data_IF_271520345756
#
_entry.id   IF_271520345756
#
_cell.length_a   1.000
_cell.length_b   1.000
_cell.length_c   1.000
_cell.angle_alpha   90.00
_cell.angle_beta   90.00
_cell.angle_gamma   90.00
#
_symmetry.space_group_name_H-M   'P 1'
#
loop_
_entity.id
_entity.type
_entity.pdbx_description
1 polymer ?
#
# COMPACT_ATOMS: atom_id res chain seq x y z
N UNK A 1 -3.83 -14.41 14.30
CA UNK A 1 -4.87 -15.53 12.88
C UNK A 1 -4.50 -16.66 13.18
N UNK A 2 -5.13 -17.38 12.87
CA UNK A 2 -5.52 -18.83 12.56
C UNK A 2 -4.36 -19.70 11.58
N UNK A 3 -3.39 -20.28 11.58
CA UNK A 3 -2.50 -20.63 10.76
C UNK A 3 -3.63 -21.22 9.54
N UNK A 4 -3.21 -20.59 8.72
CA UNK A 4 -4.26 -20.84 7.22
C UNK A 4 -3.51 -22.52 6.83
N UNK A 5 -4.63 -22.90 6.86
CA UNK A 5 -4.20 -24.72 6.68
C UNK A 5 -3.83 -24.77 5.46
N UNK A 6 -2.77 -25.24 5.08
CA UNK A 6 -2.42 -25.84 3.49
C UNK A 6 -3.13 -26.67 2.98
N UNK A 7 -3.83 -25.97 1.65
CA UNK A 7 -4.59 -26.44 1.19
C UNK A 7 -3.97 -26.84 0.01
N UNK A 8 -4.99 -27.92 -0.83
CA UNK A 8 -4.49 -28.66 -1.99
C UNK A 8 -5.85 -27.75 -2.75
N UNK A 9 -5.49 -27.58 -4.06
CA UNK A 9 -5.95 -26.49 -4.69
C UNK A 9 -6.49 -27.38 -6.23
N UNK A 10 -7.26 -27.64 -6.61
CA UNK A 10 -7.15 -28.54 -8.25
C UNK A 10 -6.95 -27.49 -9.09
N UNK A 11 -6.87 -27.71 -10.38
CA UNK A 11 -6.94 -26.48 -11.54
C UNK A 11 -7.96 -25.52 -11.53
N UNK A 12 -9.11 -26.13 -11.39
CA UNK A 12 -10.59 -25.70 -11.66
C UNK A 12 -10.69 -24.39 -10.04
N UNK A 13 -10.24 -24.86 -8.96
CA UNK A 13 -10.71 -24.14 -7.78
C UNK A 13 -9.66 -22.88 -7.62
N UNK A 14 -8.36 -23.22 -8.27
CA UNK A 14 -7.04 -21.86 -7.76
C UNK A 14 -7.60 -21.30 -9.27
N UNK A 15 -8.01 -21.53 -10.51
CA UNK A 15 -8.40 -20.40 -11.59
C UNK A 15 -9.21 -19.91 -10.94
N UNK A 16 -10.89 -20.27 -10.43
CA UNK A 16 -11.35 -19.87 -9.90
C UNK A 16 -11.27 -18.73 -8.91
N UNK A 17 -10.31 -18.86 -8.34
CA UNK A 17 -9.57 -18.27 -7.06
C UNK A 17 -8.86 -16.56 -7.91
N UNK A 18 -7.95 -16.97 -9.32
CA UNK A 18 -7.42 -16.18 -9.59
C UNK A 18 -8.19 -15.16 -10.55
N UNK A 19 -8.91 -15.28 -11.05
CA UNK A 19 -10.35 -14.90 -11.98
C UNK A 19 -11.09 -14.10 -11.22
N UNK A 20 -11.48 -14.38 -9.68
CA UNK A 20 -12.02 -14.07 -8.63
C UNK A 20 -11.54 -12.49 -7.70
N UNK A 21 -10.45 -12.55 -8.38
CA UNK A 21 -9.48 -11.74 -8.27
C UNK A 21 -8.97 -10.53 -9.02
N UNK A 22 -8.65 -11.26 -10.09
CA UNK A 22 -8.63 -9.98 -11.35
C UNK A 22 -9.95 -9.21 -11.28
N UNK A 23 -10.93 -10.05 -11.19
CA UNK A 23 -12.19 -9.16 -11.36
C UNK A 23 -12.35 -7.76 -9.70
N UNK A 24 -12.26 -8.79 -8.61
CA UNK A 24 -11.81 -7.53 -7.82
C UNK A 24 -10.98 -6.43 -8.24
N UNK A 25 -9.86 -6.47 -8.14
CA UNK A 25 -8.78 -5.50 -9.05
C UNK A 25 -9.40 -4.87 -10.04
N UNK A 26 -9.89 -5.42 -10.90
CA UNK A 26 -10.54 -4.33 -12.39
C UNK A 26 -11.06 -3.36 -11.48
N UNK A 27 -11.93 -3.28 -10.69
CA UNK A 27 -12.85 -2.11 -10.39
C UNK A 27 -12.24 -0.96 -9.94
N UNK A 28 -10.42 -1.23 -9.45
CA UNK A 28 -10.21 -0.11 -9.18
C UNK A 28 -8.88 0.03 -10.39
N UNK A 29 -8.42 -0.68 -11.29
CA UNK A 29 -7.65 -0.78 -12.06
C UNK A 29 -8.02 -0.40 -13.66
N UNK A 30 -9.20 -1.02 -14.25
CA UNK A 30 -9.83 -0.26 -15.27
C UNK A 30 -10.03 1.55 -15.60
N UNK A 31 -10.61 1.65 -14.81
CA UNK A 31 -10.34 3.16 -14.31
C UNK A 31 -9.40 3.75 -15.20
N UNK A 32 -8.30 3.57 -14.26
CA UNK A 32 -7.04 4.30 -14.27
C UNK A 32 -6.35 3.78 -15.66
N UNK A 33 -6.12 2.40 -15.94
CA UNK A 33 -6.10 2.00 -17.33
C UNK A 33 -6.67 3.11 -18.78
N UNK A 34 -7.67 3.17 -18.46
CA UNK A 34 -8.70 4.37 -19.25
C UNK A 34 -8.04 5.82 -19.44
N UNK A 35 -8.04 6.23 -18.06
CA UNK A 35 -7.67 7.82 -18.17
C UNK A 35 -6.48 7.61 -18.90
N UNK A 36 -5.50 6.53 -18.47
CA UNK A 36 -4.03 6.62 -18.81
C UNK A 36 -4.11 6.70 -20.32
N UNK A 37 -4.96 5.65 -20.99
CA UNK A 37 -4.94 5.74 -22.74
C UNK A 37 -5.23 7.59 -22.87
N UNK A 38 -5.99 8.02 -22.51
CA UNK A 38 -6.42 8.98 -22.82
C UNK A 38 -5.91 9.96 -22.54
N UNK A 39 -4.50 9.92 -21.80
CA UNK A 39 -4.12 11.06 -21.37
C UNK A 39 -4.61 12.01 -20.19
N UNK A 40 -5.89 11.59 -19.82
CA UNK A 40 -6.36 12.14 -18.27
C UNK A 40 -5.93 11.35 -17.22
N UNK A 41 -6.24 12.52 -15.77
CA UNK A 41 -5.45 11.98 -14.39
C UNK A 41 -6.60 12.29 -13.48
N UNK A 42 -6.27 11.51 -12.68
CA UNK A 42 -7.72 11.78 -11.46
C UNK A 42 -6.49 12.09 -10.30
N UNK A 43 -6.61 13.23 -9.33
CA UNK A 43 -6.17 13.70 -8.26
C UNK A 43 -6.55 12.35 -6.70
N UNK A 44 -7.35 11.45 -6.61
CA UNK A 44 -7.09 10.77 -5.96
C UNK A 44 -7.20 9.15 -6.35
N UNK A 45 -8.30 8.89 -7.32
CA UNK A 45 -8.04 7.67 -7.70
C UNK A 45 -6.64 6.80 -8.65
N UNK A 46 -5.98 8.16 -9.38
CA UNK A 46 -4.38 7.75 -10.06
C UNK A 46 -3.15 7.19 -8.76
N UNK A 47 -3.18 8.35 -7.61
CA UNK A 47 -2.33 8.36 -6.44
C UNK A 47 -1.48 7.07 -6.17
N UNK A 48 -2.97 6.09 -5.96
CA UNK A 48 -2.14 5.02 -5.65
C UNK A 48 -1.16 3.91 -6.69
N UNK A 49 -1.58 4.28 -7.92
CA UNK A 49 -0.47 3.77 -9.19
C UNK A 49 0.60 4.91 -9.54
N UNK A 50 0.71 6.03 -9.12
CA UNK A 50 1.89 6.96 -9.47
C UNK A 50 2.36 6.83 -8.04
N UNK A 51 2.02 6.83 -6.78
CA UNK A 51 3.00 7.08 -5.74
C UNK A 51 3.56 5.48 -5.34
N UNK A 52 2.97 4.55 -5.38
CA UNK A 52 3.52 3.21 -5.05
C UNK A 52 3.91 2.57 -6.13
N UNK A 53 3.87 3.01 -7.37
CA UNK A 53 4.51 2.52 -8.57
C UNK A 53 4.11 0.83 -8.90
N UNK A 54 3.43 0.52 -7.89
CA UNK A 54 2.50 -0.82 -8.67
C UNK A 54 2.02 -1.15 -10.00
N UNK A 55 2.13 -2.03 -10.99
CA UNK A 55 1.43 -1.81 -12.18
C UNK A 55 0.22 -2.64 -11.88
N UNK A 56 -1.08 -1.80 -12.79
CA UNK A 56 -2.44 -2.69 -12.79
C UNK A 56 -1.80 -3.88 -12.90
N UNK A 57 -1.34 -4.20 -14.18
CA UNK A 57 -1.37 -5.49 -14.44
C UNK A 57 -0.46 -7.02 -13.06
N UNK A 58 0.58 -6.14 -12.69
CA UNK A 58 0.88 -7.13 -11.93
C UNK A 58 -0.15 -7.56 -10.70
N UNK A 59 -1.03 -5.96 -10.49
CA UNK A 59 -2.12 -6.27 -9.14
C UNK A 59 -3.33 -6.92 -9.29
N UNK A 60 -3.33 -7.40 -10.61
CA UNK A 60 -4.58 -8.66 -11.44
C UNK A 60 -3.60 -9.98 -11.26
N UNK A 61 -2.59 -10.38 -10.88
CA UNK A 61 -1.72 -11.58 -10.77
C UNK A 61 -1.99 -11.86 -9.13
N UNK A 62 -3.27 -13.24 -9.78
CA UNK A 62 -2.98 -13.84 -8.21
C UNK A 62 -1.68 -14.90 -7.95
N UNK A 63 -1.48 -14.91 -6.61
CA UNK A 63 -0.50 -16.03 -5.85
C UNK A 63 -0.78 -16.15 -4.85
N UNK A 64 -0.72 -17.82 -4.52
CA UNK A 64 -1.14 -18.94 -3.61
C UNK A 64 -0.49 -18.33 -2.10
N UNK A 65 -1.20 -18.70 -1.54
CA UNK A 65 -0.38 -18.47 -0.40
C UNK A 65 0.80 -19.43 -0.22
N UNK A 66 1.50 -19.20 0.63
CA UNK A 66 2.62 -20.00 1.10
C UNK A 66 1.74 -21.37 1.76
N UNK A 67 2.85 -22.52 1.80
CA UNK A 67 1.87 -23.75 1.89
C UNK A 67 0.77 -24.41 0.99
N UNK A 68 0.27 -22.90 0.42
CA UNK A 68 -0.67 -24.05 -0.53
C UNK A 68 -0.14 -25.09 -1.85
N UNK A 69 -0.65 -25.48 -1.71
CA UNK A 69 -0.87 -26.70 -3.33
C UNK A 69 -1.71 -26.48 -4.65
N UNK A 70 -1.19 -26.42 -5.45
CA UNK A 70 -2.06 -26.26 -6.51
C UNK A 70 -1.73 -27.16 -7.79
N UNK A 71 -2.17 -28.23 -8.29
CA UNK A 71 -2.39 -28.79 -8.99
C UNK A 71 -2.53 -27.95 -10.36
N UNK A 72 -0.96 -28.43 -11.50
CA UNK A 72 -1.19 -27.53 -12.62
C UNK A 72 -0.96 -28.86 -13.45
N UNK A 73 -1.60 -28.12 -14.96
CA UNK A 73 -1.00 -28.91 -16.26
C UNK A 73 -0.71 -27.51 -17.40
N UNK A 74 -0.56 -27.83 -18.22
CA UNK A 74 0.45 -26.52 -19.47
C UNK A 74 -0.32 -25.85 -19.85
N UNK A 75 -1.61 -26.10 -19.98
CA UNK A 75 -2.85 -25.06 -20.33
C UNK A 75 -2.95 -24.01 -19.09
N UNK A 76 -3.33 -24.49 -17.57
CA UNK A 76 -2.86 -23.58 -16.63
C UNK A 76 -1.92 -22.90 -16.83
N UNK A 77 -0.68 -23.08 -16.96
CA UNK A 77 0.48 -22.53 -16.62
C UNK A 77 1.01 -21.57 -17.76
N UNK A 78 0.36 -21.93 -18.97
CA UNK A 78 0.53 -20.76 -20.42
C UNK A 78 -0.34 -19.63 -20.05
N UNK A 79 -1.83 -20.13 -19.40
CA UNK A 79 -2.41 -18.88 -19.10
C UNK A 79 -2.02 -17.49 -17.77
N UNK A 80 -1.05 -18.45 -16.89
CA UNK A 80 -0.92 -17.81 -16.05
C UNK A 80 0.92 -17.88 -15.63
N UNK A 81 1.43 -17.01 -16.32
CA UNK A 81 2.86 -17.08 -16.83
C UNK A 81 3.62 -16.58 -15.58
N UNK A 82 3.05 -15.66 -14.73
CA UNK A 82 4.24 -15.23 -13.31
C UNK A 82 4.17 -16.60 -12.64
N UNK A 83 3.39 -18.00 -12.72
CA UNK A 83 3.43 -18.96 -11.64
C UNK A 83 4.49 -19.43 -11.84
N UNK A 84 5.14 -18.96 -13.18
CA UNK A 84 6.81 -19.52 -13.08
C UNK A 84 8.13 -18.87 -12.58
N UNK A 85 7.23 -17.78 -11.50
CA UNK A 85 8.49 -17.39 -10.85
C UNK A 85 9.57 -18.18 -10.03
N UNK A 86 11.06 -17.10 -9.86
CA UNK A 86 12.13 -18.08 -9.16
C UNK A 86 11.32 -18.28 -7.91
N UNK A 87 10.58 -18.05 -6.85
CA UNK A 87 10.07 -18.57 -5.93
C UNK A 87 9.23 -19.39 -6.04
N UNK A 88 8.61 -20.22 -6.72
CA UNK A 88 7.98 -21.60 -6.98
C UNK A 88 8.67 -22.46 -7.66
N UNK A 89 8.20 -23.98 -6.95
CA UNK A 89 8.64 -25.07 -7.10
C UNK A 89 7.70 -26.29 -7.75
N UNK A 90 8.12 -26.46 -8.62
CA UNK A 90 7.29 -27.58 -9.74
C UNK A 90 7.41 -28.53 -9.60
N UNK A 91 7.22 -30.09 -8.78
CA UNK A 91 7.46 -31.25 -8.74
C UNK A 91 6.09 -32.38 -8.86
N UNK A 92 5.87 -33.15 -9.76
CA UNK A 92 4.98 -34.15 -10.32
C UNK A 92 3.74 -33.27 -10.30
N UNK A 93 3.64 -32.46 -11.23
CA UNK A 93 2.25 -31.40 -11.46
C UNK A 93 1.40 -30.55 -10.18
N UNK A 94 2.90 -30.57 -9.03
CA UNK A 94 2.47 -29.74 -7.91
C UNK A 94 3.23 -28.80 -8.04
N UNK A 95 2.24 -27.31 -8.21
CA UNK A 95 3.00 -26.27 -7.98
C UNK A 95 3.05 -25.49 -6.56
N UNK A 96 4.15 -25.26 -5.79
CA UNK A 96 4.56 -25.01 -4.25
C UNK A 96 4.91 -23.72 -4.68
N UNK A 97 4.77 -22.37 -3.25
CA UNK A 97 5.96 -21.79 -2.85
C UNK A 97 7.22 -22.02 -2.11
N UNK A 98 8.13 -21.75 -2.61
CA UNK A 98 9.08 -22.39 -1.83
C UNK A 98 9.92 -21.41 -0.91
N UNK A 99 9.14 -21.05 0.22
CA UNK A 99 9.42 -20.42 1.52
C UNK A 99 11.04 -20.38 1.45
N UNK A 100 11.90 -21.13 1.25
CA UNK A 100 13.42 -20.84 1.39
C UNK A 100 13.88 -20.18 0.43
N UNK A 101 13.76 -19.92 -0.52
CA UNK A 101 14.02 -19.11 -1.55
C UNK A 101 13.33 -17.53 -1.40
N UNK A 102 12.55 -16.98 -0.36
CA UNK A 102 12.24 -15.84 0.09
C UNK A 102 13.45 -15.22 0.71
N UNK A 103 14.05 -14.47 0.20
CA UNK A 103 15.19 -13.67 0.74
C UNK A 103 15.15 -13.25 2.06
N UNK A 104 16.12 -12.97 2.78
CA UNK A 104 16.09 -12.46 4.45
C UNK A 104 15.53 -10.99 4.39
N UNK A 105 15.84 -9.99 3.25
CA UNK A 105 15.26 -8.71 3.59
C UNK A 105 13.63 -8.91 3.56
N UNK A 106 13.32 -9.79 2.70
CA UNK A 106 11.69 -9.82 2.39
C UNK A 106 11.07 -10.79 3.35
N UNK A 107 11.82 -11.40 4.40
CA UNK A 107 11.74 -12.16 5.23
C UNK A 107 11.29 -10.99 6.52
N UNK A 108 12.45 -10.04 6.62
CA UNK A 108 12.16 -8.62 8.00
C UNK A 108 11.88 -7.75 7.41
N UNK A 109 10.82 -7.47 6.39
CA UNK A 109 10.15 -6.38 6.21
C UNK A 109 8.73 -7.64 6.32
N UNK A 110 8.60 -8.29 6.05
CA UNK A 110 7.38 -8.94 6.60
C UNK A 110 6.98 -8.90 7.80
N UNK A 111 8.50 -9.51 8.64
CA UNK A 111 8.30 -9.91 10.06
C UNK A 111 7.65 -8.25 10.62
N UNK A 112 8.40 -6.98 10.25
CA UNK A 112 8.05 -5.40 10.34
C UNK A 112 6.77 -5.27 10.64
N UNK A 113 5.88 -5.58 9.50
CA UNK A 113 4.96 -5.76 8.61
C UNK A 113 3.85 -6.09 9.51
N UNK A 114 4.13 -7.43 9.84
CA UNK A 114 3.32 -8.43 11.11
C UNK A 114 2.96 -7.44 12.64
N UNK A 115 4.31 -7.36 13.08
CA UNK A 115 4.36 -6.50 14.48
C UNK A 115 3.73 -5.35 13.76
N UNK A 116 4.04 -4.68 13.18
CA UNK A 116 3.33 -3.18 13.34
C UNK A 116 1.99 -3.32 12.45
N UNK A 117 1.67 -4.18 12.30
CA UNK A 117 -0.10 -4.60 12.03
C UNK A 117 -0.90 -4.98 13.33
N UNK A 118 -0.10 -5.81 14.26
CA UNK A 118 -0.58 -6.18 15.34
C UNK A 118 -0.57 -5.25 16.65
N UNK A 119 0.76 -4.21 16.42
CA UNK A 119 0.53 -3.02 17.54
C UNK A 119 -0.37 -1.91 17.02
N UNK A 120 -0.73 -1.53 15.73
CA UNK A 120 -1.82 -1.28 15.44
C UNK A 120 -3.61 -1.67 15.53
N UNK A 121 -3.25 -2.98 15.85
CA UNK A 121 -4.83 -2.89 16.08
C UNK A 121 -4.63 -3.43 17.64
N UNK A 122 -4.03 -3.61 18.01
CA UNK A 122 -4.22 -3.60 20.02
C UNK A 122 -4.04 -2.47 20.18
N UNK A 123 -3.22 -0.74 19.25
CA UNK A 123 -3.79 0.44 19.80
C UNK A 123 -5.16 1.11 19.67
N UNK A 124 -5.46 1.72 20.80
CA UNK A 124 -6.81 2.95 20.76
C UNK A 124 -6.61 4.06 19.88
N UNK A 125 -7.63 4.01 18.98
CA UNK A 125 -7.55 5.20 17.85
C UNK A 125 -7.22 6.56 18.45
N UNK A 126 -6.29 7.23 17.71
CA UNK A 126 -6.55 8.74 17.84
C UNK A 126 -7.25 9.87 16.93
N UNK A 127 -8.02 9.89 16.88
CA UNK A 127 -8.49 10.55 15.74
C UNK A 127 -8.43 11.89 15.84
N UNK A 128 -7.62 12.73 16.18
CA UNK A 128 -7.38 14.18 16.59
C UNK A 128 -6.54 14.75 14.95
N UNK A 129 -6.14 13.61 14.44
CA UNK A 129 -5.24 14.23 12.94
C UNK A 129 -6.30 14.87 12.27
N UNK A 130 -7.79 14.18 12.18
CA UNK A 130 -8.35 14.51 10.83
C UNK A 130 -7.56 14.66 9.08
N UNK A 131 -6.39 14.17 8.99
CA UNK A 131 -5.70 14.44 7.71
C UNK A 131 -4.70 15.53 7.80
N UNK A 132 -4.81 16.37 8.71
CA UNK A 132 -4.09 17.53 8.62
C UNK A 132 -2.73 17.67 8.50
N UNK A 133 -1.85 16.14 8.45
CA UNK A 133 -0.95 15.67 7.94
C UNK A 133 -0.87 15.87 6.61
N UNK A 134 -1.73 15.97 4.91
CA UNK A 134 -1.58 16.40 4.13
C UNK A 134 -1.51 18.13 3.61
N UNK A 135 -2.14 18.59 4.85
CA UNK A 135 -1.57 20.47 4.80
C UNK A 135 -0.45 20.46 5.47
N UNK A 136 -0.26 20.10 6.09
CA UNK A 136 1.41 20.39 6.93
C UNK A 136 2.57 20.08 5.88
N UNK A 137 2.19 19.20 4.71
CA UNK A 137 2.81 18.64 4.12
C UNK A 137 3.24 19.91 2.70
N UNK A 138 2.74 20.74 3.07
CA UNK A 138 2.55 22.20 1.94
C UNK A 138 2.16 23.32 2.74
N UNK A 139 2.33 23.28 3.54
CA UNK A 139 2.72 24.33 4.99
C UNK A 139 3.45 25.29 4.34
N UNK A 140 3.18 26.80 4.90
CA UNK A 140 3.81 27.77 3.91
C UNK A 140 5.12 27.76 2.58
N UNK A 141 4.38 26.86 1.85
CA UNK A 141 5.37 26.62 0.66
C UNK A 141 4.76 27.63 -0.38
N UNK A 142 5.30 28.29 -1.57
CA UNK A 142 4.88 29.06 -2.47
C UNK A 142 4.50 27.84 -3.51
N UNK A 143 3.80 28.20 -5.01
CA UNK A 143 3.04 27.36 -5.51
C UNK A 143 3.81 26.70 -6.34
N UNK A 144 5.37 27.24 -6.94
CA UNK A 144 6.52 26.11 -6.96
C UNK A 144 7.02 25.42 -6.56
N UNK A 145 6.97 24.94 -5.04
CA UNK A 145 7.43 23.83 -4.30
C UNK A 145 6.44 23.04 -4.32
N UNK A 146 5.23 23.44 -4.40
CA UNK A 146 4.76 22.17 -4.36
C UNK A 146 4.49 21.05 -5.13
N UNK A 147 4.91 19.51 -4.62
CA UNK A 147 5.56 18.83 -5.44
C UNK A 147 4.21 18.15 -6.38
N UNK A 148 3.50 17.96 -6.40
CA UNK A 148 2.11 17.96 -7.02
C UNK A 148 1.44 19.32 -7.92
N UNK A 149 2.38 19.86 -8.42
CA UNK A 149 1.86 21.26 -9.42
C UNK A 149 0.67 20.99 -10.32
N UNK A 150 0.26 20.11 -10.87
CA UNK A 150 -0.96 19.32 -11.29
C UNK A 150 -2.22 19.89 -10.70
N UNK A 151 -2.50 20.25 -9.47
CA UNK A 151 -3.74 20.49 -8.62
C UNK A 151 -3.25 21.69 -7.99
N UNK A 152 -3.99 23.12 -8.08
CA UNK A 152 -4.77 23.96 -7.39
C UNK A 152 -4.86 23.09 -5.61
N UNK A 153 -4.36 24.17 -4.37
CA UNK A 153 -4.64 23.36 -2.98
C UNK A 153 -6.43 24.43 -2.96
N UNK A 154 -6.92 24.03 -2.05
CA UNK A 154 -8.42 24.63 -1.71
C UNK A 154 -8.26 25.67 -1.46
N UNK A 155 -7.56 25.96 -0.65
CA UNK A 155 -6.84 27.32 0.26
C UNK A 155 -5.98 28.22 -0.46
N UNK A 156 -6.18 29.19 -0.72
CA UNK A 156 -4.85 30.05 -0.67
C UNK A 156 -3.48 29.94 0.65
N UNK A 157 -2.42 29.93 0.17
CA UNK A 157 -1.25 29.47 0.77
C UNK A 157 -1.35 30.13 2.16
N UNK A 158 -1.78 31.57 2.48
CA UNK A 158 -1.76 32.17 3.71
C UNK A 158 -3.40 31.72 4.46
N UNK A 159 -4.32 31.51 3.95
CA UNK A 159 -5.78 30.84 4.65
C UNK A 159 -5.23 29.57 5.30
N UNK A 160 -4.75 28.81 4.37
CA UNK A 160 -4.04 27.35 4.79
C UNK A 160 -2.83 26.98 5.69
N UNK A 161 -2.16 28.56 5.70
CA UNK A 161 -1.35 28.55 7.23
C UNK A 161 -1.90 28.83 8.56
N UNK A 162 -2.60 29.81 8.55
CA UNK A 162 -2.99 30.23 9.29
C UNK A 162 -4.68 29.39 9.52
N UNK A 163 -4.71 28.47 9.01
CA UNK A 163 -6.04 27.17 9.40
C UNK A 163 -5.00 26.06 10.18
N UNK A 164 -3.84 25.87 9.82
CA UNK A 164 -2.79 24.87 10.12
C UNK A 164 -2.75 25.45 11.58
N UNK A 165 -1.84 26.78 11.57
CA UNK A 165 -1.59 27.01 13.16
C UNK A 165 -2.85 27.44 13.93
N UNK A 166 -3.96 27.30 13.65
CA UNK A 166 -4.92 27.05 14.68
C UNK A 166 -5.34 25.99 15.34
N UNK A 167 -4.94 24.64 14.68
CA UNK A 167 -5.45 23.50 14.92
C UNK A 167 -4.23 23.10 15.86
N UNK A 168 -4.36 21.44 16.18
CA UNK A 168 -3.17 21.11 17.08
C UNK A 168 -2.82 20.11 15.89
N UNK A 169 -1.83 19.73 15.71
CA UNK A 169 -1.57 19.17 14.51
C UNK A 169 -0.43 17.17 15.61
N UNK A 170 -1.07 16.53 14.93
CA UNK A 170 -0.75 15.39 16.00
C UNK A 170 -0.53 14.18 15.38
N UNK A 171 0.27 14.07 14.37
CA UNK A 171 0.51 13.14 13.42
C UNK A 171 1.27 12.22 13.93
N UNK A 172 1.09 11.01 14.47
CA UNK A 172 1.96 10.05 14.48
C UNK A 172 2.84 8.75 13.73
N UNK A 173 2.13 8.73 12.05
CA UNK A 173 2.86 7.90 11.24
C UNK A 173 3.82 8.96 11.10
N UNK A 174 5.19 8.33 11.14
CA UNK A 174 6.37 8.82 10.22
C UNK A 174 6.18 8.52 9.00
N UNK A 175 5.82 8.20 8.28
CA UNK A 175 5.50 8.04 6.50
C UNK A 175 4.84 9.33 5.60
N UNK A 176 3.96 9.78 7.31
CA UNK A 176 3.34 11.16 6.72
C UNK A 176 4.04 12.19 6.90
N UNK A 177 4.89 12.15 8.27
CA UNK A 177 5.33 13.18 9.08
C UNK A 177 6.61 13.66 8.30
N UNK A 178 7.29 12.36 8.14
CA UNK A 178 9.13 12.81 6.89
C UNK A 178 8.67 13.89 5.74
N UNK A 179 7.32 13.80 5.44
CA UNK A 179 7.17 15.27 4.49
C UNK A 179 6.57 15.91 4.58
N UNK A 180 6.60 16.75 6.16
CA UNK A 180 5.81 18.08 6.62
C UNK A 180 7.13 18.60 6.39
N UNK A 181 6.50 20.13 6.12
CA UNK A 181 8.00 21.38 5.61
C UNK A 181 8.64 21.47 6.94
N UNK A 182 9.98 21.85 7.02
CA UNK A 182 10.93 22.62 7.86
C UNK A 182 9.58 22.96 8.99
N UNK A 183 9.11 24.28 8.78
CA UNK A 183 8.24 25.25 9.34
C UNK A 183 7.17 24.43 9.80
N UNK A 184 6.51 23.32 9.26
CA UNK A 184 5.19 22.41 10.41
C UNK A 184 5.54 21.45 10.98
N UNK A 185 6.92 21.01 11.25
CA UNK A 185 7.42 19.85 12.25
C UNK A 185 7.56 20.55 13.35
N UNK A 186 7.72 21.51 14.13
CA UNK A 186 7.55 21.88 15.28
C UNK A 186 6.07 22.03 15.64
N UNK A 187 5.12 22.24 15.25
CA UNK A 187 3.73 22.38 15.43
C UNK A 187 3.14 20.90 15.70
N UNK A 188 4.04 19.53 15.41
CA UNK A 188 3.48 18.59 15.31
C UNK A 188 3.75 18.31 16.74
N UNK A 189 2.76 17.69 17.95
CA UNK A 189 2.94 17.52 18.97
C UNK A 189 3.82 16.02 19.33
N UNK A 190 4.04 15.37 18.22
CA UNK A 190 4.98 14.33 18.39
C UNK A 190 6.01 14.51 17.47
N UNK A 191 7.21 13.52 17.70
CA UNK A 191 8.50 13.95 16.57
C UNK A 191 8.19 12.51 15.90
N UNK A 192 7.61 11.93 15.15
CA UNK A 192 7.80 10.32 14.75
C UNK A 192 8.85 10.59 13.97
N UNK A 193 9.46 8.87 14.21
CA UNK A 193 10.76 8.39 13.66
C UNK A 193 11.15 7.06 12.77
N UNK A 194 11.65 6.91 12.25
CA UNK A 194 11.80 5.76 11.41
C UNK A 194 11.84 4.76 12.49
N UNK A 195 12.27 4.55 13.30
CA UNK A 195 12.26 3.36 14.85
C UNK A 195 11.62 3.65 15.94
N UNK A 196 11.31 4.38 15.30
CA UNK A 196 9.32 4.81 16.41
C UNK A 196 8.14 4.53 16.09
N UNK A 197 8.49 3.51 14.69
CA UNK A 197 6.76 3.43 14.38
C UNK A 197 5.73 2.37 14.87
N UNK A 198 6.65 1.35 15.76
CA UNK A 198 6.20 0.38 16.08
C UNK A 198 5.79 0.44 17.35
N UNK A 199 6.03 2.21 17.75
CA UNK A 199 5.25 2.61 19.00
C UNK A 199 4.45 3.53 18.71
N UNK A 200 3.96 4.17 17.97
CA UNK A 200 3.70 5.91 17.94
C UNK A 200 2.62 5.65 16.25
N UNK A 201 2.48 4.53 15.52
CA UNK A 201 1.78 4.60 14.58
C UNK A 201 0.55 3.49 14.92
N UNK A 202 -1.28 3.95 14.74
CA UNK A 202 -2.10 3.53 15.31
C UNK A 202 -3.08 3.46 14.40
N UNK A 203 -4.83 2.91 14.65
CA UNK A 203 -5.35 2.67 13.14
C UNK A 203 -6.19 3.32 12.81
N UNK A 204 -6.14 5.02 12.86
CA UNK A 204 -6.66 5.95 13.01
C UNK A 204 -5.68 6.93 11.74
N UNK A 205 -4.65 6.08 11.75
CA UNK A 205 -3.55 6.81 10.55
C UNK A 205 -3.99 5.94 9.45
N UNK A 206 -4.45 6.64 7.74
CA UNK A 206 -4.79 5.81 6.87
C UNK A 206 -3.92 6.10 6.03
N UNK A 207 -2.77 5.73 6.13
CA UNK A 207 -1.60 5.50 5.42
C UNK A 207 -1.31 3.93 4.82
#
# INVERSE_FOLDING_TARGET
MAPTLNQSLSVSAWTARAEAHAERVAKWTDAFVQRRSRSEKHPVHDFLFTYYNFSPAKLRQWIPAVGDELEIDDESLEAHPWLRDRHVQIEAGILRLNATLIDGQARRMAGFVAELSGNILGRAPRLRCFGLHEWAMVYRLTPDQIRHTGYRLRLPPDDLATFIESQSLCCSHYDAFRFFTPEARPLNSLQPTLDSRLQNEQGACLH
#
